data_IF_417805983272
#
_entry.id   IF_417805983272
#
_cell.length_a   1.000
_cell.length_b   1.000
_cell.length_c   1.000
_cell.angle_alpha   90.00
_cell.angle_beta   90.00
_cell.angle_gamma   90.00
#
_symmetry.space_group_name_H-M   'P 1'
#
loop_
_entity.id
_entity.type
_entity.pdbx_description
1 polymer ?
#
# COMPACT_ATOMS: atom_id res chain seq x y z
N UNK A 1 17.19 27.83 2.73
CA UNK A 1 17.07 27.22 2.29
C UNK A 1 16.74 26.80 2.07
N UNK A 2 16.52 27.01 1.82
CA UNK A 2 15.86 25.97 1.48
C UNK A 2 15.74 25.48 1.42
N UNK A 3 15.64 24.92 1.33
CA UNK A 3 15.40 24.50 1.06
C UNK A 3 14.87 23.38 0.73
N UNK A 4 14.61 23.42 0.82
CA UNK A 4 14.51 22.81 0.60
C UNK A 4 13.80 22.02 -0.04
N UNK A 5 13.53 22.24 -0.18
CA UNK A 5 13.50 21.72 -0.49
C UNK A 5 13.03 20.76 -0.96
N UNK A 6 13.19 20.77 -0.69
CA UNK A 6 12.42 20.23 -0.84
C UNK A 6 12.06 19.41 -1.10
N UNK A 7 11.88 19.19 -1.50
CA UNK A 7 11.75 18.65 -1.49
C UNK A 7 10.32 18.64 -2.66
N UNK A 8 10.28 18.93 -2.76
CA UNK A 8 9.58 19.15 -3.47
C UNK A 8 9.92 18.33 -4.59
N UNK A 9 10.48 17.87 -4.99
CA UNK A 9 10.72 17.20 -5.83
C UNK A 9 9.42 16.23 -5.90
N UNK A 10 9.74 15.40 -4.69
CA UNK A 10 8.70 14.08 -3.98
C UNK A 10 7.38 14.34 -4.57
N UNK A 11 6.78 15.25 -4.58
CA UNK A 11 5.39 15.80 -4.49
C UNK A 11 5.35 15.18 -6.25
N UNK A 12 5.86 15.67 -6.89
CA UNK A 12 6.09 14.93 -8.31
C UNK A 12 6.11 13.49 -8.93
N UNK A 13 6.65 12.87 -7.53
CA UNK A 13 6.43 11.20 -7.95
C UNK A 13 6.12 10.76 -6.82
N UNK A 14 4.85 9.98 -7.34
CA UNK A 14 4.23 9.29 -6.27
C UNK A 14 5.11 8.70 -5.98
N UNK A 15 4.74 7.60 -4.30
CA UNK A 15 5.00 6.68 -3.58
C UNK A 15 4.71 5.66 -4.31
N UNK A 16 5.57 4.28 -4.97
CA UNK A 16 4.55 3.11 -5.35
C UNK A 16 4.16 2.59 -4.64
N UNK A 17 4.44 2.43 -3.29
CA UNK A 17 3.76 1.98 -2.04
C UNK A 17 2.54 2.54 -1.91
N UNK A 18 2.18 3.96 -1.89
CA UNK A 18 1.24 4.44 -1.98
C UNK A 18 0.02 4.49 -2.84
N UNK A 19 0.31 4.08 -3.86
CA UNK A 19 -0.21 4.24 -5.28
C UNK A 19 -1.08 2.68 -5.09
N UNK A 20 0.14 1.90 -4.79
CA UNK A 20 -0.89 0.39 -5.11
C UNK A 20 -1.61 -0.15 -3.71
N UNK A 21 -1.27 1.16 -2.58
CA UNK A 21 -2.15 0.53 -1.54
C UNK A 21 -3.56 1.52 -1.94
N UNK A 22 -3.57 2.66 -2.54
CA UNK A 22 -4.17 3.50 -2.71
C UNK A 22 -5.40 3.07 -3.57
N UNK A 23 -4.92 2.01 -4.86
CA UNK A 23 -5.48 1.34 -5.93
C UNK A 23 -6.34 0.37 -5.20
N UNK A 24 -5.91 -0.43 -4.41
CA UNK A 24 -6.33 -1.67 -3.99
C UNK A 24 -7.86 -1.16 -3.03
N UNK A 25 -7.17 0.51 -1.92
CA UNK A 25 -7.85 0.40 -1.35
C UNK A 25 -9.80 0.68 -1.95
N UNK A 26 -9.40 1.65 -2.96
CA UNK A 26 -10.06 1.85 -3.65
C UNK A 26 -11.52 1.02 -4.45
N UNK A 27 -10.45 0.51 -4.93
CA UNK A 27 -11.23 -0.60 -5.83
C UNK A 27 -11.51 -1.84 -5.32
N UNK A 28 -11.69 -1.82 -3.68
CA UNK A 28 -11.87 -3.22 -2.48
C UNK A 28 -10.96 -4.32 -2.96
N UNK A 29 -10.37 -3.97 -3.11
CA UNK A 29 -9.64 -5.61 -3.50
C UNK A 29 -9.64 -6.28 -2.74
N UNK A 30 -9.57 -7.54 -2.87
CA UNK A 30 -9.06 -8.47 -1.78
C UNK A 30 -7.26 -8.70 -1.57
N UNK A 31 -6.79 -8.93 -0.82
CA UNK A 31 -5.42 -9.26 -0.66
C UNK A 31 -4.96 -9.79 0.00
N UNK A 32 -3.93 -10.04 -0.10
CA UNK A 32 -2.80 -11.34 1.06
C UNK A 32 -1.83 -10.48 1.26
N UNK A 33 -1.85 -10.58 2.94
CA UNK A 33 -1.27 -9.96 3.46
C UNK A 33 0.17 -10.86 4.19
N UNK A 34 1.50 -10.59 3.80
CA UNK A 34 2.33 -11.75 4.47
C UNK A 34 2.98 -10.79 5.40
N UNK A 35 3.08 -11.36 6.64
CA UNK A 35 3.69 -10.39 7.51
C UNK A 35 5.59 -11.42 7.73
N UNK A 36 6.08 -10.62 8.25
CA UNK A 36 7.56 -10.99 8.57
C UNK A 36 7.76 -12.08 9.48
N UNK A 37 6.90 -12.16 10.33
CA UNK A 37 6.91 -13.74 10.77
C UNK A 37 6.39 -14.70 10.52
N UNK A 38 6.05 -14.98 9.37
CA UNK A 38 5.08 -15.76 8.63
C UNK A 38 4.00 -16.45 8.57
N UNK A 39 3.28 -15.26 9.20
CA UNK A 39 1.89 -15.55 9.02
C UNK A 39 1.18 -14.79 8.22
N UNK A 40 0.00 -15.28 7.16
CA UNK A 40 -0.61 -14.59 5.94
C UNK A 40 -2.28 -14.75 6.31
N UNK A 41 -2.80 -14.18 5.89
CA UNK A 41 -3.84 -14.04 5.57
C UNK A 41 -4.57 -12.88 4.50
N UNK A 42 -6.14 -13.10 4.08
CA UNK A 42 -6.21 -12.70 3.31
C UNK A 42 -7.39 -11.03 4.15
N UNK A 43 -7.25 -10.16 3.04
CA UNK A 43 -7.99 -9.00 3.79
C UNK A 43 -8.23 -7.61 2.84
N UNK A 44 -9.15 -6.83 3.11
CA UNK A 44 -8.99 -5.77 2.31
C UNK A 44 -8.79 -4.41 2.87
N UNK A 45 -8.07 -3.58 2.43
CA UNK A 45 -7.57 -2.43 2.29
C UNK A 45 -8.31 -1.03 2.96
N UNK A 46 -8.88 -0.71 4.24
CA UNK A 46 -9.29 0.49 4.50
C UNK A 46 -9.47 1.75 4.44
N UNK A 47 -7.59 1.57 5.08
CA UNK A 47 -7.04 2.90 5.23
C UNK A 47 -5.49 2.59 5.06
N UNK A 48 -4.88 3.80 4.94
CA UNK A 48 -3.73 3.48 5.38
C UNK A 48 -2.61 5.00 5.43
N UNK A 49 -1.64 4.40 6.41
CA UNK A 49 -1.09 6.38 6.66
C UNK A 49 0.59 5.56 6.29
N UNK A 50 1.63 6.46 6.45
CA UNK A 50 3.03 6.34 6.50
C UNK A 50 3.62 5.27 7.21
N UNK A 51 2.87 4.61 8.21
CA UNK A 51 3.22 3.66 9.53
C UNK A 51 2.57 2.80 9.32
N UNK A 52 1.01 2.70 9.11
CA UNK A 52 0.18 1.73 9.56
C UNK A 52 -0.85 1.30 8.33
N UNK A 53 -1.65 0.47 8.02
CA UNK A 53 -2.54 0.04 7.16
C UNK A 53 -3.65 -0.45 7.94
N UNK A 54 -4.81 -0.25 8.03
CA UNK A 54 -5.67 -0.59 8.52
C UNK A 54 -6.92 -1.60 7.78
N UNK A 55 -6.99 -2.67 7.97
CA UNK A 55 -7.45 -4.06 6.86
C UNK A 55 -8.91 -4.26 7.47
N UNK A 56 -9.50 -4.41 6.67
CA UNK A 56 -10.64 -5.58 7.42
C UNK A 56 -10.25 -6.99 6.90
N UNK A 57 -10.13 -7.67 7.93
CA UNK A 57 -10.45 -9.26 8.17
C UNK A 57 -11.32 -9.79 8.80
N UNK A 58 -11.98 -10.66 7.98
CA UNK A 58 -13.89 -11.46 8.17
C UNK A 58 -14.33 -10.34 9.17
N UNK A 59 -14.63 -9.29 8.43
CA UNK A 59 -15.95 -8.29 9.13
C UNK A 59 -15.04 -8.11 10.40
N UNK A 60 -13.73 -7.81 11.06
CA UNK A 60 -13.08 -6.84 11.72
C UNK A 60 -12.11 -6.16 11.07
N UNK A 61 -11.75 -4.89 11.35
CA UNK A 61 -10.84 -4.10 11.14
C UNK A 61 -9.50 -4.43 12.08
N UNK A 62 -8.36 -4.54 11.87
CA UNK A 62 -7.01 -4.60 11.80
C UNK A 62 -5.85 -3.66 11.56
N UNK A 63 -5.50 -3.01 12.28
CA UNK A 63 -4.25 -2.59 12.05
C UNK A 63 -3.44 -3.11 12.35
N UNK A 64 -2.16 -2.92 11.02
CA UNK A 64 -1.09 -3.31 10.68
C UNK A 64 0.10 -2.44 10.81
N UNK A 65 0.95 -2.87 11.34
CA UNK A 65 2.23 -1.74 11.33
C UNK A 65 3.05 -1.90 10.11
N UNK A 66 3.63 -1.39 9.04
CA UNK A 66 3.91 -1.15 7.85
C UNK A 66 5.20 -2.31 8.06
N UNK A 67 6.35 -1.76 9.26
CA UNK A 67 6.95 -2.40 9.51
C UNK A 67 7.09 -3.99 9.73
N UNK A 68 5.86 -4.78 10.03
CA UNK A 68 5.62 -6.19 9.91
C UNK A 68 5.24 -6.63 8.76
N UNK A 69 5.11 -6.16 7.70
CA UNK A 69 4.53 -6.60 6.25
C UNK A 69 5.82 -6.88 5.78
N UNK A 70 5.69 -7.90 5.03
CA UNK A 70 6.49 -7.97 4.15
C UNK A 70 6.15 -8.15 2.40
N UNK A 71 5.43 -8.59 2.53
CA UNK A 71 4.17 -8.71 1.03
C UNK A 71 2.66 -8.29 1.28
N UNK A 72 2.20 -7.19 0.27
CA UNK A 72 0.85 -7.21 0.19
C UNK A 72 0.81 -7.52 -1.61
N UNK A 73 -0.05 -9.06 -1.47
CA UNK A 73 -0.48 -9.30 -2.81
C UNK A 73 -1.62 -9.30 -3.53
N UNK A 74 -1.81 -8.87 -4.82
CA UNK A 74 -3.06 -9.14 -5.23
C UNK A 74 -3.74 -9.69 -6.16
N UNK A 75 -4.65 -10.56 -6.38
CA UNK A 75 -4.78 -11.42 -7.75
C UNK A 75 -4.89 -11.10 -8.70
N UNK A 76 -4.92 -9.88 -9.09
CA UNK A 76 -4.95 -9.38 -10.69
C UNK A 76 -3.67 -8.14 -10.21
N UNK A 77 -3.17 -8.04 -11.56
CA UNK A 77 -2.20 -7.12 -11.84
C UNK A 77 -2.58 -5.73 -11.28
N UNK A 78 -1.93 -4.74 -11.61
CA UNK A 78 -2.25 -3.45 -11.05
C UNK A 78 -1.08 -2.92 -11.92
N UNK A 79 -1.86 -1.83 -12.88
CA UNK A 79 -1.22 -1.65 -14.03
C UNK A 79 -0.82 -0.07 -14.09
N UNK A 80 -1.00 0.31 -12.95
CA UNK A 80 -1.34 2.30 -13.63
C UNK A 80 -0.32 2.52 -12.34
N UNK A 81 0.38 1.79 -11.55
CA UNK A 81 1.35 1.79 -10.07
C UNK A 81 3.05 2.67 -10.68
N UNK A 82 3.33 2.22 -12.17
CA UNK A 82 4.08 2.44 -12.35
C UNK A 82 4.36 3.44 -13.45
N UNK A 83 4.67 4.66 -13.07
CA UNK A 83 3.82 5.35 -14.18
C UNK A 83 4.44 5.51 -15.50
N UNK A 84 5.97 5.04 -15.86
CA UNK A 84 6.92 4.85 -16.72
C UNK A 84 6.38 3.41 -17.58
N UNK A 85 5.71 2.81 -16.97
CA UNK A 85 5.68 1.26 -17.46
C UNK A 85 4.88 1.05 -18.58
N UNK A 86 4.30 1.97 -19.06
CA UNK A 86 3.27 1.88 -20.10
C UNK A 86 4.24 2.30 -21.88
N UNK A 87 4.97 2.47 -21.52
CA UNK A 87 5.68 3.50 -23.02
C UNK A 87 6.41 2.16 -23.71
#
# INVERSE_FOLDING_TARGET
>A
MPPVSEPHTSAAQPNIQDVFLNHARRERLPVSIHLIDGRQFDARIKNFDRFAVVVEVEGSDHLIFKHAIATIATQRSIDNYLPNQHS
#
